data_IF_344583068270
#
_entry.id   IF_344583068270
#
_cell.length_a   1.000
_cell.length_b   1.000
_cell.length_c   1.000
_cell.angle_alpha   90.00
_cell.angle_beta   90.00
_cell.angle_gamma   90.00
#
_symmetry.space_group_name_H-M   'P 1'
#
loop_
_entity.id
_entity.type
_entity.pdbx_description
1 polymer ?
#
# COMPACT_ATOMS: atom_id res chain seq x y z
N UNK A 1 -6.99 -25.59 -29.56
CA UNK A 1 -6.12 -26.79 -28.78
C UNK A 1 -5.51 -26.64 -27.12
N UNK A 2 -5.16 -24.99 -26.90
CA UNK A 2 -5.71 -25.15 -25.37
C UNK A 2 -6.56 -25.47 -24.44
N UNK A 3 -7.58 -25.47 -24.84
CA UNK A 3 -8.93 -26.14 -23.96
C UNK A 3 -9.52 -26.86 -24.16
N UNK A 4 -8.16 -28.04 -24.89
CA UNK A 4 -8.62 -29.58 -25.24
C UNK A 4 -8.54 -30.10 -23.39
N UNK A 5 -9.27 -31.40 -23.53
CA UNK A 5 -8.88 -32.08 -21.99
C UNK A 5 -7.85 -32.13 -21.39
N UNK A 6 -6.72 -33.05 -22.55
CA UNK A 6 -5.57 -33.71 -22.35
C UNK A 6 -4.75 -32.60 -21.80
N UNK A 7 -4.64 -31.23 -22.37
CA UNK A 7 -4.10 -30.55 -22.41
C UNK A 7 -4.30 -29.72 -21.05
N UNK A 8 -5.35 -29.51 -20.54
CA UNK A 8 -6.17 -29.08 -19.19
C UNK A 8 -5.45 -29.85 -18.02
N UNK A 9 -5.96 -31.01 -18.45
CA UNK A 9 -5.32 -31.87 -17.29
C UNK A 9 -4.10 -32.13 -16.93
N UNK A 10 -2.75 -31.92 -17.94
CA UNK A 10 -1.10 -31.36 -17.63
C UNK A 10 -1.49 -30.30 -17.16
N UNK A 11 -2.05 -29.35 -17.52
CA UNK A 11 -2.07 -28.01 -16.90
C UNK A 11 -2.50 -27.66 -15.35
N UNK A 12 -3.53 -28.45 -15.24
CA UNK A 12 -3.90 -28.33 -13.79
C UNK A 12 -2.94 -29.66 -12.62
N UNK A 13 -2.63 -30.51 -13.58
CA UNK A 13 -1.56 -31.23 -12.58
C UNK A 13 0.09 -30.63 -12.38
N UNK A 14 -0.16 -29.27 -13.23
CA UNK A 14 1.38 -28.22 -12.48
C UNK A 14 1.02 -27.39 -11.67
N UNK A 15 -0.53 -27.29 -11.72
CA UNK A 15 -1.07 -26.32 -11.28
C UNK A 15 -1.12 -26.22 -9.60
N UNK A 16 -1.67 -27.79 -9.16
CA UNK A 16 -1.29 -28.13 -8.20
C UNK A 16 -0.64 -28.91 -7.64
N UNK A 17 0.77 -28.91 -8.13
CA UNK A 17 2.15 -29.27 -7.73
C UNK A 17 2.28 -29.21 -6.24
N UNK A 18 2.93 -30.01 -5.78
CA UNK A 18 2.61 -30.46 -4.33
C UNK A 18 1.72 -30.20 -3.48
N UNK A 19 0.56 -30.15 -4.23
CA UNK A 19 -0.97 -29.82 -3.34
C UNK A 19 -2.16 -31.07 -3.60
N UNK A 20 -1.80 -32.08 -4.45
CA UNK A 20 -2.51 -32.63 -4.86
C UNK A 20 -3.22 -32.81 -4.31
N UNK A 21 -3.95 -33.52 -2.85
CA UNK A 21 -4.90 -33.40 -1.96
C UNK A 21 -5.86 -32.21 -1.96
N UNK A 22 -5.65 -31.39 -2.20
CA UNK A 22 -6.30 -30.07 -2.84
C UNK A 22 -7.07 -30.03 -4.08
N UNK A 23 -6.71 -30.46 -4.69
CA UNK A 23 -7.24 -30.31 -6.32
C UNK A 23 -8.99 -30.76 -5.93
N UNK A 24 -8.89 -31.85 -5.37
CA UNK A 24 -10.13 -32.99 -5.10
C UNK A 24 -11.00 -32.07 -3.72
N UNK A 25 -10.56 -31.56 -3.55
CA UNK A 25 -11.62 -30.42 -2.16
C UNK A 25 -12.55 -29.69 -2.79
N UNK A 26 -13.53 -29.54 -1.66
CA UNK A 26 -14.77 -28.85 -2.16
C UNK A 26 -14.01 -27.52 -1.88
N UNK A 27 -15.47 -26.46 -2.45
CA UNK A 27 -14.88 -25.11 -2.80
C UNK A 27 -14.95 -24.53 -1.20
N UNK A 28 -15.69 -24.52 -0.06
CA UNK A 28 -15.55 -24.49 1.10
C UNK A 28 -14.05 -24.63 1.29
N UNK A 29 -13.35 -25.27 1.42
CA UNK A 29 -12.04 -26.03 1.74
C UNK A 29 -10.57 -24.94 1.39
N UNK A 30 -11.34 -25.23 0.01
CA UNK A 30 -10.40 -23.89 -0.92
C UNK A 30 -10.40 -22.74 -0.06
N UNK A 31 -11.65 -22.09 -0.24
CA UNK A 31 -11.60 -20.82 0.46
C UNK A 31 -11.01 -20.84 1.63
N UNK A 32 -11.06 -22.13 2.84
CA UNK A 32 -10.54 -21.95 4.32
C UNK A 32 -9.39 -21.59 4.15
N UNK A 33 -8.54 -22.12 2.97
CA UNK A 33 -7.13 -22.65 2.75
C UNK A 33 -6.83 -21.00 2.28
N UNK A 34 -7.01 -20.39 1.38
CA UNK A 34 -6.95 -19.27 0.79
C UNK A 34 -7.03 -17.91 2.14
N UNK A 35 -8.02 -18.01 2.93
CA UNK A 35 -8.45 -16.93 4.12
C UNK A 35 -6.69 -17.60 5.01
N UNK A 36 -6.91 -18.53 5.12
CA UNK A 36 -5.49 -18.94 6.25
C UNK A 36 -4.04 -18.36 5.73
N UNK A 37 -3.93 -18.65 4.30
CA UNK A 37 -2.83 -18.60 3.91
C UNK A 37 -2.87 -16.55 3.86
N UNK A 38 -3.86 -16.19 3.50
CA UNK A 38 -3.90 -14.65 3.64
C UNK A 38 -3.72 -13.94 5.18
N UNK A 39 -4.18 -14.62 5.92
CA UNK A 39 -3.93 -13.99 7.20
C UNK A 39 -2.63 -14.60 7.83
N UNK A 40 -2.30 -15.47 7.13
CA UNK A 40 -0.62 -15.89 7.49
C UNK A 40 0.31 -15.55 6.87
N UNK A 41 -0.20 -14.74 5.76
CA UNK A 41 1.19 -14.49 4.92
C UNK A 41 2.41 -14.05 5.05
N UNK A 42 2.47 -12.96 6.01
CA UNK A 42 3.74 -11.92 6.58
C UNK A 42 4.19 -12.85 7.56
N UNK A 43 4.15 -13.98 8.16
CA UNK A 43 4.86 -15.03 8.98
C UNK A 43 5.21 -16.21 7.65
N UNK A 44 4.31 -16.46 6.97
CA UNK A 44 4.66 -17.39 5.65
C UNK A 44 6.16 -16.73 4.74
N UNK A 45 5.99 -15.34 4.57
CA UNK A 45 6.82 -14.47 4.04
C UNK A 45 8.45 -14.66 4.99
N UNK A 46 8.40 -14.10 6.23
CA UNK A 46 9.25 -14.54 6.75
C UNK A 46 10.09 -15.84 7.19
N UNK A 47 9.12 -16.86 7.14
CA UNK A 47 9.52 -18.65 6.96
C UNK A 47 9.90 -19.18 5.36
N UNK A 48 9.76 -18.06 4.43
CA UNK A 48 10.24 -18.51 3.49
C UNK A 48 11.78 -17.99 3.41
N UNK A 49 11.75 -16.70 3.56
CA UNK A 49 12.59 -15.77 3.60
C UNK A 49 13.75 -16.74 4.38
N UNK A 50 13.64 -17.39 5.89
CA UNK A 50 14.68 -17.67 6.67
C UNK A 50 15.06 -19.51 6.00
N UNK A 51 14.26 -20.33 5.79
CA UNK A 51 14.23 -21.60 5.25
C UNK A 51 13.58 -22.22 4.29
N UNK A 52 13.83 -21.07 2.88
CA UNK A 52 13.58 -21.42 1.71
C UNK A 52 13.24 -23.16 1.22
N UNK A 53 14.13 -23.86 1.60
CA UNK A 53 14.56 -25.17 1.22
C UNK A 53 13.74 -26.27 2.03
N UNK A 54 13.14 -25.57 3.10
CA UNK A 54 11.88 -26.46 3.71
C UNK A 54 10.77 -26.89 3.09
N UNK A 55 9.72 -27.98 3.76
CA UNK A 55 8.73 -28.45 2.98
C UNK A 55 7.50 -27.08 2.65
N UNK A 56 7.62 -26.30 3.16
CA UNK A 56 6.74 -25.38 3.61
C UNK A 56 7.18 -24.09 2.49
N UNK A 57 8.50 -24.08 2.12
CA UNK A 57 9.05 -23.25 0.93
C UNK A 57 8.84 -23.77 -0.51
N UNK A 58 8.87 -25.33 -0.44
CA UNK A 58 8.72 -26.21 -1.51
C UNK A 58 7.66 -25.86 -2.16
N UNK A 59 6.29 -25.87 -1.18
CA UNK A 59 4.98 -25.66 -1.06
C UNK A 59 4.97 -24.14 -1.49
N UNK A 60 5.32 -23.11 -1.00
CA UNK A 60 4.96 -21.62 -1.57
C UNK A 60 5.17 -21.54 -2.74
N UNK A 61 6.44 -22.33 -3.98
CA UNK A 61 6.80 -22.38 -4.52
C UNK A 61 5.31 -22.70 -6.18
N UNK A 62 4.95 -23.23 -5.51
CA UNK A 62 3.50 -23.79 -6.68
C UNK A 62 3.26 -22.37 -7.16
N UNK A 63 2.53 -22.86 -8.40
CA UNK A 63 1.70 -21.45 -9.04
C UNK A 63 0.63 -21.41 -8.14
N UNK A 64 -0.55 -22.11 -7.88
CA UNK A 64 -1.42 -21.90 -7.11
C UNK A 64 -0.83 -21.06 -5.58
N UNK A 65 0.06 -21.14 -4.97
CA UNK A 65 0.47 -20.53 -3.98
C UNK A 65 1.37 -19.37 -3.94
N UNK A 66 1.74 -19.04 -5.52
CA UNK A 66 1.99 -17.75 -5.74
C UNK A 66 0.77 -16.77 -6.03
N UNK A 67 -0.07 -17.59 -6.91
CA UNK A 67 -1.25 -16.75 -6.77
C UNK A 67 -2.15 -16.33 -5.63
N UNK A 68 -2.06 -17.39 -4.68
CA UNK A 68 -2.93 -16.80 -3.53
C UNK A 68 -2.34 -15.72 -2.86
N UNK A 69 -1.21 -15.99 -3.32
CA UNK A 69 -0.25 -15.00 -1.97
C UNK A 69 -0.42 -13.39 -2.71
N UNK A 70 -0.37 -13.35 -3.71
CA UNK A 70 -0.55 -12.11 -4.57
C UNK A 70 -2.25 -11.67 -4.78
N UNK A 71 -2.77 -12.41 -4.54
CA UNK A 71 -4.70 -11.87 -4.51
C UNK A 71 -4.96 -11.41 -2.68
N UNK A 72 -4.24 -12.07 -2.20
CA UNK A 72 -4.31 -11.94 -0.58
C UNK A 72 -3.61 -10.41 -0.25
N UNK A 73 -2.50 -10.50 -0.29
CA UNK A 73 -1.48 -8.92 -0.77
C UNK A 73 -2.31 -8.04 -1.23
N UNK A 74 -3.25 -8.01 -2.30
CA UNK A 74 -3.64 -6.71 -3.18
C UNK A 74 -5.10 -7.01 -1.91
N UNK A 75 -5.58 -7.89 -1.65
CA UNK A 75 -6.99 -7.26 -0.61
C UNK A 75 -6.46 -6.82 0.45
N UNK A 76 -5.22 -7.35 1.42
CA UNK A 76 -4.17 -6.59 2.71
C UNK A 76 -4.44 -5.11 1.97
N UNK A 77 -4.16 -4.95 0.50
CA UNK A 77 -3.72 -3.61 0.31
C UNK A 77 -4.88 -2.67 0.30
N UNK A 78 -5.87 -3.18 -0.08
CA UNK A 78 -7.26 -2.54 -0.23
C UNK A 78 -7.91 -2.73 1.42
N UNK A 79 -7.72 -3.33 2.17
CA UNK A 79 -8.49 -3.14 3.12
C UNK A 79 -7.16 -2.23 4.08
N UNK A 80 -6.32 -1.97 3.99
CA UNK A 80 -5.41 -0.49 4.50
C UNK A 80 -5.75 0.75 4.12
N UNK A 81 -5.98 0.81 2.80
CA UNK A 81 -6.74 1.76 2.23
C UNK A 81 -8.26 2.00 2.64
N UNK A 82 -9.24 0.91 2.78
CA UNK A 82 -10.46 1.27 3.68
C UNK A 82 -10.04 1.34 5.31
N UNK A 83 -9.01 1.21 5.51
CA UNK A 83 -8.67 1.66 6.90
C UNK A 83 -8.31 2.93 7.03
N UNK A 84 -7.15 3.11 6.32
CA UNK A 84 -6.74 4.53 6.55
C UNK A 84 -7.95 5.82 5.92
N UNK A 85 -9.33 5.26 5.21
CA UNK A 85 -10.10 5.94 5.45
C UNK A 85 -11.01 5.91 6.71
N UNK A 86 -11.10 4.96 7.51
CA UNK A 86 -11.98 4.26 8.20
C UNK A 86 -12.66 5.72 9.09
N UNK A 87 -11.23 6.49 9.91
CA UNK A 87 -11.99 7.91 10.81
C UNK A 87 -12.42 8.83 10.52
N UNK A 88 -13.46 8.54 8.92
CA UNK A 88 -14.13 9.81 8.33
C UNK A 88 -15.50 9.26 8.06
N UNK A 89 -15.93 7.79 8.57
CA UNK A 89 -17.25 7.35 8.29
C UNK A 89 -18.38 7.65 9.41
N UNK A 90 -18.56 8.07 10.42
CA UNK A 90 -19.06 8.90 10.64
C UNK A 90 -19.01 9.98 10.74
N UNK A 91 -18.19 10.79 9.78
CA UNK A 91 -18.36 12.52 9.36
C UNK A 91 -17.43 13.15 10.18
N UNK A 92 -17.24 14.35 10.06
CA UNK A 92 -15.98 14.91 10.57
C UNK A 92 -16.55 15.71 11.62
N UNK A 93 -16.02 16.25 12.97
CA UNK A 93 -16.71 16.48 14.10
C UNK A 93 -16.45 17.58 13.85
N UNK A 94 -15.84 18.68 13.63
CA UNK A 94 -15.08 19.85 13.60
C UNK A 94 -15.30 20.75 12.27
N UNK A 95 -15.86 21.80 11.75
CA UNK A 95 -16.31 22.68 10.27
C UNK A 95 -15.18 22.78 9.99
N UNK A 96 -15.07 22.63 8.76
CA UNK A 96 -13.95 23.21 7.69
C UNK A 96 -12.90 24.44 8.28
N UNK A 97 -14.29 25.69 8.90
CA UNK A 97 -13.02 27.03 9.09
C UNK A 97 -12.90 27.04 10.19
N UNK A 98 -12.97 25.97 11.39
CA UNK A 98 -12.50 25.40 12.80
C UNK A 98 -11.21 25.38 12.60
N UNK A 99 -9.97 25.99 13.23
CA UNK A 99 -8.58 25.14 13.58
C UNK A 99 -8.78 24.90 14.54
N UNK A 100 -7.81 23.59 14.44
CA UNK A 100 -8.32 22.92 16.01
C UNK A 100 -6.14 22.42 16.65
N UNK A 101 -5.18 22.77 17.10
CA UNK A 101 -4.02 22.72 17.42
C UNK A 101 -3.83 22.40 18.72
N UNK A 102 -3.01 20.99 19.13
CA UNK A 102 -2.79 20.67 20.51
C UNK A 102 -2.06 21.31 21.54
N UNK A 103 -1.40 22.19 20.86
CA UNK A 103 -0.32 23.18 21.43
C UNK A 103 -0.57 24.44 21.20
N UNK A 104 0.10 25.72 21.92
CA UNK A 104 -0.28 26.93 21.06
C UNK A 104 0.61 27.18 20.54
N UNK A 105 1.67 26.60 20.23
CA UNK A 105 2.83 27.12 19.52
C UNK A 105 3.01 26.27 17.63
N UNK A 106 1.85 25.59 17.63
CA UNK A 106 2.22 24.66 16.91
C UNK A 106 1.06 25.38 15.73
N UNK A 107 1.30 24.78 14.24
CA UNK A 107 1.23 25.38 13.20
C UNK A 107 0.10 24.53 12.89
N UNK A 108 -0.97 24.38 12.21
CA UNK A 108 -2.27 23.64 11.81
C UNK A 108 -1.66 22.64 10.50
N UNK A 109 -1.00 23.85 9.32
CA UNK A 109 -0.90 22.37 8.59
C UNK A 109 0.48 21.52 8.74
N UNK A 110 0.99 21.49 9.80
CA UNK A 110 2.07 20.38 10.64
C UNK A 110 1.12 19.48 11.01
N UNK A 111 -0.12 19.50 11.67
CA UNK A 111 -1.01 18.34 12.40
C UNK A 111 -1.81 17.69 10.97
N UNK A 112 -2.39 18.30 10.16
CA UNK A 112 -2.95 17.87 8.78
C UNK A 112 -2.18 17.06 7.72
N UNK A 113 -1.03 17.44 7.74
CA UNK A 113 0.17 16.75 5.83
C UNK A 113 1.32 15.78 7.39
N UNK A 114 0.92 15.57 8.20
CA UNK A 114 1.85 14.88 8.99
C UNK A 114 1.42 12.83 8.87
N UNK A 115 2.42 12.26 8.35
CA UNK A 115 2.15 10.75 8.19
C UNK A 115 1.75 9.81 9.40
N UNK A 116 0.73 8.94 8.83
CA UNK A 116 -0.08 8.18 9.87
C UNK A 116 0.89 7.19 9.41
N UNK A 117 1.16 5.92 10.73
CA UNK A 117 1.47 4.72 10.50
C UNK A 117 0.74 3.84 9.14
N UNK A 118 -0.35 3.91 8.92
CA UNK A 118 -1.22 3.38 7.91
C UNK A 118 -0.85 3.47 6.51
N UNK A 119 -0.36 5.01 6.54
CA UNK A 119 -0.13 5.50 5.11
C UNK A 119 1.78 5.60 4.92
N UNK A 120 2.14 5.06 6.18
CA UNK A 120 3.33 4.58 5.33
C UNK A 120 3.64 3.09 5.53
N UNK A 121 2.89 2.17 5.21
CA UNK A 121 2.29 0.88 5.09
C UNK A 121 2.07 1.01 3.56
N UNK A 122 1.15 1.77 3.45
CA UNK A 122 0.60 1.93 1.96
C UNK A 122 1.93 2.26 1.08
N UNK A 123 2.74 3.81 1.54
CA UNK A 123 3.70 3.86 0.54
C UNK A 123 4.68 2.55 0.82
N UNK A 124 5.02 2.06 1.15
CA UNK A 124 5.73 0.88 1.05
C UNK A 124 5.62 -0.42 0.36
N UNK A 125 3.94 -1.00 0.75
CA UNK A 125 3.43 -1.65 -0.48
C UNK A 125 3.33 -1.01 -2.03
N UNK A 126 2.88 0.72 -2.47
CA UNK A 126 2.78 1.23 -3.56
C UNK A 126 4.30 1.09 -4.15
N UNK A 127 6.03 0.95 -3.55
CA UNK A 127 6.87 0.87 -3.77
C UNK A 127 7.27 -0.89 -4.09
N UNK A 128 6.71 -1.38 -3.49
CA UNK A 128 6.72 -3.04 -3.98
C UNK A 128 5.90 -3.28 -4.59
N UNK A 129 5.16 -2.62 -5.28
CA UNK A 129 4.32 -2.94 -6.82
C UNK A 129 4.49 -2.06 -7.63
N UNK A 130 5.31 -1.23 -7.86
CA UNK A 130 6.19 -0.34 -8.69
C UNK A 130 7.16 -1.02 -8.87
N UNK A 131 8.16 -1.84 -8.15
CA UNK A 131 9.41 -2.35 -8.26
C UNK A 131 8.76 -3.88 -9.10
N UNK A 132 7.80 -4.00 -8.74
CA UNK A 132 7.02 -5.45 -9.21
C UNK A 132 6.90 -5.05 -10.97
N UNK A 133 6.33 -4.46 -11.38
CA UNK A 133 5.69 -3.47 -12.61
C UNK A 133 6.99 -3.27 -13.25
N UNK A 134 8.24 -2.35 -12.74
CA UNK A 134 9.33 -1.80 -13.19
C UNK A 134 10.09 -3.25 -14.18
N UNK A 135 10.47 -4.87 -12.97
CA UNK A 135 10.68 -5.91 -13.52
C UNK A 135 10.09 -6.50 -14.66
N UNK A 136 8.31 -6.27 -14.89
CA UNK A 136 7.93 -6.16 -15.63
C UNK A 136 8.17 -6.44 -17.19
N UNK A 137 8.06 -4.72 -17.04
CA UNK A 137 8.21 -4.25 -18.44
C UNK A 137 10.34 -3.92 -18.55
N UNK A 138 11.01 -4.81 -17.92
CA UNK A 138 12.40 -4.74 -18.25
C UNK A 138 12.11 -6.16 -18.57
N UNK A 139 11.69 -7.20 -18.41
CA UNK A 139 11.40 -8.36 -18.99
C UNK A 139 10.87 -8.44 -20.02
N UNK A 140 9.83 -8.43 -20.50
CA UNK A 140 9.06 -8.05 -21.39
C UNK A 140 9.45 -7.36 -22.73
N UNK A 141 9.77 -6.26 -22.28
CA UNK A 141 9.90 -5.22 -23.38
C UNK A 141 9.06 -4.10 -23.18
N UNK A 142 9.00 -2.79 -23.48
CA UNK A 142 8.31 -1.73 -23.43
C UNK A 142 7.22 -1.74 -24.83
N UNK A 143 7.89 -2.97 -25.98
CA UNK A 143 6.51 -3.12 -26.90
C UNK A 143 5.10 -3.97 -26.43
N UNK A 144 5.55 -5.15 -25.79
CA UNK A 144 4.67 -6.02 -25.41
C UNK A 144 3.79 -5.42 -24.50
N UNK A 145 4.29 -4.96 -23.88
CA UNK A 145 3.78 -4.21 -22.49
C UNK A 145 2.72 -3.24 -22.50
N UNK A 146 2.66 -2.26 -23.93
CA UNK A 146 2.06 -1.76 -24.18
C UNK A 146 1.00 -2.20 -24.99
N UNK A 147 1.01 -2.70 -25.46
CA UNK A 147 0.20 -3.93 -26.43
C UNK A 147 -1.39 -4.65 -25.40
N UNK A 148 -0.61 -4.69 -24.13
CA UNK A 148 -1.58 -5.20 -22.46
C UNK A 148 -2.33 -4.02 -21.90
N UNK A 149 -3.00 -3.44 -22.47
CA UNK A 149 -3.98 -2.81 -21.79
C UNK A 149 -3.71 -2.61 -20.28
N UNK A 150 -3.74 -3.89 -19.64
CA UNK A 150 -4.58 -3.92 -18.28
C UNK A 150 -2.90 -3.36 -17.27
N UNK A 151 -1.96 -3.93 -18.24
CA UNK A 151 -0.43 -3.61 -17.81
C UNK A 151 -0.15 -1.79 -17.43
N UNK A 152 -0.58 -1.02 -18.71
CA UNK A 152 -0.62 0.46 -18.88
C UNK A 152 -1.72 1.15 -17.61
N UNK A 153 -3.30 0.52 -17.58
CA UNK A 153 -3.99 1.16 -16.64
C UNK A 153 -2.85 0.40 -14.65
N UNK A 154 -2.60 -0.51 -14.80
CA UNK A 154 -1.79 -0.76 -13.72
C UNK A 154 -0.52 0.30 -13.28
N UNK A 155 0.29 0.31 -14.58
CA UNK A 155 1.20 1.22 -14.23
C UNK A 155 0.76 2.68 -14.20
N UNK A 156 -0.31 2.97 -14.95
CA UNK A 156 -1.16 4.37 -14.25
C UNK A 156 -1.41 4.61 -13.11
N UNK A 157 -1.91 3.70 -12.76
CA UNK A 157 -2.78 3.82 -11.17
C UNK A 157 -1.18 4.06 -9.94
N UNK A 158 -0.70 3.05 -10.41
CA UNK A 158 0.33 3.29 -8.80
C UNK A 158 1.62 4.52 -9.27
N UNK A 159 1.36 5.42 -10.43
CA UNK A 159 1.89 6.49 -10.82
C UNK A 159 1.44 7.34 -10.58
N UNK A 160 0.24 7.24 -10.12
CA UNK A 160 -0.71 8.62 -9.74
C UNK A 160 -1.02 8.41 -8.09
N UNK A 161 -0.72 7.04 -7.43
CA UNK A 161 -0.55 6.77 -6.51
C UNK A 161 0.79 7.91 -5.97
N UNK A 162 2.42 7.44 -6.49
CA UNK A 162 3.46 7.83 -5.83
C UNK A 162 3.29 9.53 -6.24
N UNK A 163 2.65 10.34 -7.62
CA UNK A 163 2.52 11.40 -7.59
C UNK A 163 1.87 12.23 -6.15
N UNK A 164 0.68 11.36 -6.23
CA UNK A 164 0.21 12.01 -4.91
C UNK A 164 0.75 11.87 -3.35
N UNK A 165 1.51 10.95 -3.19
CA UNK A 165 2.44 10.84 -1.99
C UNK A 165 3.50 11.84 -1.95
N UNK A 166 4.31 12.20 -3.30
CA UNK A 166 5.30 13.36 -3.19
C UNK A 166 4.94 14.12 -3.35
N UNK A 167 3.38 15.16 -3.84
CA UNK A 167 2.60 16.19 -3.17
C UNK A 167 2.69 16.15 -1.82
N UNK A 168 2.33 15.35 -1.18
CA UNK A 168 1.67 15.57 0.08
C UNK A 168 3.08 15.84 0.87
N UNK A 169 4.00 14.68 0.63
CA UNK A 169 5.49 14.56 0.98
C UNK A 169 6.21 16.37 1.11
N UNK A 170 5.67 17.06 -0.42
CA UNK A 170 6.12 18.14 -0.41
C UNK A 170 5.63 18.98 0.78
N UNK A 171 4.27 19.20 0.29
CA UNK A 171 3.62 19.54 1.61
C UNK A 171 3.70 20.09 2.73
N UNK A 172 4.28 18.36 3.36
CA UNK A 172 4.64 18.42 4.77
C UNK A 172 5.72 19.06 4.84
N UNK A 173 6.83 18.82 3.94
CA UNK A 173 8.43 19.99 3.99
C UNK A 173 8.36 21.40 4.17
N UNK A 174 7.08 21.73 3.34
CA UNK A 174 7.02 23.18 3.45
C UNK A 174 6.12 23.58 5.21
N UNK A 175 5.84 22.68 5.51
CA UNK A 175 4.40 23.20 6.94
C UNK A 175 5.64 23.08 7.65
N UNK A 176 6.75 21.66 7.97
CA UNK A 176 7.81 21.62 8.59
C UNK A 176 8.87 22.86 8.69
N UNK A 177 9.46 23.37 7.56
CA UNK A 177 9.94 24.75 7.57
C UNK A 177 9.10 25.69 8.08
N UNK A 178 8.04 26.36 8.03
CA UNK A 178 7.36 26.93 8.69
C UNK A 178 7.27 26.70 10.42
N UNK A 179 7.61 25.53 10.93
CA UNK A 179 7.27 24.94 12.22
C UNK A 179 8.51 25.56 12.77
N UNK A 180 9.41 25.12 11.79
CA UNK A 180 10.80 25.07 12.29
C UNK A 180 11.32 26.98 12.56
N UNK A 181 10.56 27.21 11.65
CA UNK A 181 10.92 29.46 11.74
C UNK A 181 10.01 29.82 13.00
N UNK A 182 9.23 29.29 13.13
CA UNK A 182 7.92 29.34 14.55
C UNK A 182 9.05 29.28 15.57
N UNK A 183 9.63 28.08 15.38
CA UNK A 183 10.45 27.36 16.91
C UNK A 183 11.55 28.26 17.15
N UNK A 184 12.29 28.93 16.51
CA UNK A 184 13.65 29.90 16.41
C UNK A 184 13.58 31.11 16.43
N UNK A 185 12.54 31.77 16.19
CA UNK A 185 12.30 32.70 15.77
C UNK A 185 11.16 33.87 16.90
N UNK A 186 10.47 33.08 17.00
CA UNK A 186 8.98 33.23 17.55
C UNK A 186 9.16 32.79 19.27
N UNK A 187 9.64 33.77 20.38
CA UNK A 187 9.92 33.63 21.51
C UNK A 187 8.72 33.92 22.54
N UNK A 188 7.42 33.64 22.21
CA UNK A 188 6.00 34.26 22.64
C UNK A 188 5.86 32.46 22.65
N UNK A 189 4.75 32.37 23.78
CA UNK A 189 4.66 30.94 23.99
C UNK A 189 2.85 30.41 22.82
N UNK A 190 2.61 31.66 22.96
CA UNK A 190 1.01 31.27 21.72
C UNK A 190 1.51 32.13 20.04
N UNK A 191 1.28 31.69 19.48
CA UNK A 191 1.08 31.73 17.70
C UNK A 191 0.23 33.27 17.53
N UNK A 192 -0.46 32.83 18.33
CA UNK A 192 -2.05 34.13 18.21
C UNK A 192 -1.53 35.41 19.10
N UNK A 193 -0.85 35.65 19.80
CA UNK A 193 -0.08 36.87 19.83
C UNK A 193 0.65 37.31 18.97
N UNK A 194 1.42 37.05 17.95
CA UNK A 194 1.88 37.54 17.22
C UNK A 194 2.08 37.34 15.73
N UNK A 195 2.61 38.86 14.99
CA UNK A 195 1.80 38.84 13.85
C UNK A 195 3.58 37.78 12.88
N UNK A 196 2.69 37.07 12.37
CA UNK A 196 3.66 36.18 11.55
C UNK A 196 4.01 36.86 9.98
N UNK A 197 4.99 36.46 9.04
CA UNK A 197 5.34 36.94 7.82
C UNK A 197 4.77 36.25 7.09
N UNK A 198 3.98 37.11 5.57
CA UNK A 198 2.27 35.98 5.15
C UNK A 198 2.82 34.96 4.56
N UNK A 199 3.96 34.43 4.31
CA UNK A 199 4.98 33.14 3.73
C UNK A 199 4.60 31.56 4.88
N UNK A 200 4.29 32.61 6.55
CA UNK A 200 4.43 31.52 7.42
C UNK A 200 2.71 31.49 8.02
N UNK A 201 2.35 32.61 7.84
CA UNK A 201 0.85 33.12 8.35
C UNK A 201 0.00 31.95 6.99
N UNK A 202 0.20 31.60 5.95
CA UNK A 202 -0.43 31.10 5.52
C UNK A 202 -0.39 29.54 5.82
N UNK A 203 0.26 28.76 6.78
CA UNK A 203 0.59 27.78 7.40
C UNK A 203 -0.22 27.58 8.41
N UNK A 204 -0.80 28.88 9.31
CA UNK A 204 -1.32 28.86 10.69
C UNK A 204 -2.79 28.25 10.66
N UNK A 205 -3.30 28.52 8.71
CA UNK A 205 -4.85 28.74 8.76
C UNK A 205 -4.86 27.23 7.57
#
# INVERSE_FOLDING_TARGET
>A
FVAHPNCQQQLLTIWYENLSGLREQTIAIKCLVVLVVALGLPFLAMGYWIAPCSRLGKILRSPFMKFVAHAASFIIFLGLLVFNASDRFEGITTLPNITVIDYPKQIFRVKTTQFTWTEMLIMVWVLGMMWSECKELWLEGPREYIVQLWNVLDFGMLSIFIAAFTARFLAFLQATKAQQYVDSHVQESDLSEVTLPPEVQYFTY
#
